data_IF_093506568132
#
_entry.id   IF_093506568132
#
_cell.length_a   1.000
_cell.length_b   1.000
_cell.length_c   1.000
_cell.angle_alpha   90.00
_cell.angle_beta   90.00
_cell.angle_gamma   90.00
#
_symmetry.space_group_name_H-M   'P 1'
#
loop_
_entity.id
_entity.type
_entity.pdbx_description
1 polymer ?
#
# COMPACT_ATOMS: atom_id res chain seq x y z
N UNK A 1 -36.22 5.48 -34.22
CA UNK A 1 -36.55 4.11 -33.35
C UNK A 1 -34.68 3.69 -33.53
N UNK A 2 -34.36 3.71 -32.93
CA UNK A 2 -33.35 3.60 -31.56
C UNK A 2 -33.39 2.14 -31.30
N UNK A 3 -32.28 2.13 -30.98
CA UNK A 3 -31.40 0.62 -30.80
C UNK A 3 -30.31 1.18 -29.64
N UNK A 4 -30.07 0.76 -28.08
CA UNK A 4 -29.26 1.78 -27.28
C UNK A 4 -28.23 1.77 -27.24
N UNK A 5 -27.64 2.73 -26.68
CA UNK A 5 -26.17 2.81 -25.65
C UNK A 5 -26.37 2.56 -24.64
N UNK A 6 -25.62 1.87 -24.15
CA UNK A 6 -25.04 0.95 -22.66
C UNK A 6 -24.02 0.33 -22.60
N UNK A 7 -22.74 0.80 -22.47
CA UNK A 7 -21.75 0.45 -21.99
C UNK A 7 -20.36 1.79 -21.29
N UNK A 8 -21.03 2.31 -21.17
CA UNK A 8 -20.20 3.15 -20.85
C UNK A 8 -20.35 3.64 -19.21
N UNK A 9 -20.51 3.28 -18.86
CA UNK A 9 -21.34 4.23 -16.66
C UNK A 9 -20.55 3.11 -16.04
N UNK A 10 -20.52 1.85 -16.08
CA UNK A 10 -19.72 0.85 -14.53
C UNK A 10 -18.62 1.35 -13.90
N UNK A 11 -17.29 1.79 -14.96
CA UNK A 11 -16.48 2.02 -14.70
C UNK A 11 -15.60 3.53 -14.02
N UNK A 12 -16.16 4.16 -14.06
CA UNK A 12 -16.61 5.44 -13.67
C UNK A 12 -17.67 5.84 -11.86
N UNK A 13 -18.28 4.49 -11.60
CA UNK A 13 -18.95 4.52 -10.53
C UNK A 13 -18.64 4.29 -9.29
N UNK A 14 -17.56 3.49 -9.00
CA UNK A 14 -16.96 3.13 -8.23
C UNK A 14 -16.22 4.86 -7.51
N UNK A 15 -16.97 5.45 -6.26
CA UNK A 15 -16.91 6.88 -5.75
C UNK A 15 -15.34 6.64 -5.35
N UNK A 16 -14.56 7.94 -5.50
CA UNK A 16 -13.12 7.97 -5.00
C UNK A 16 -13.08 7.27 -3.51
N UNK A 17 -11.68 6.19 -3.89
CA UNK A 17 -11.43 5.34 -2.81
C UNK A 17 -10.55 6.21 -1.60
N UNK A 18 -10.17 6.07 -0.89
CA UNK A 18 -9.47 6.49 0.51
C UNK A 18 -8.04 5.86 0.47
N UNK A 19 -7.14 7.09 -0.04
CA UNK A 19 -5.75 6.10 0.33
C UNK A 19 -5.25 6.09 1.74
N UNK A 20 -5.25 4.92 1.63
CA UNK A 20 -3.78 4.37 2.75
C UNK A 20 -2.64 4.32 2.36
N UNK A 21 -2.06 5.80 2.93
CA UNK A 21 -0.44 5.40 2.50
C UNK A 21 0.70 5.71 3.70
N UNK A 22 1.45 4.31 3.57
CA UNK A 22 2.45 4.42 4.63
C UNK A 22 3.98 4.47 4.18
N UNK A 23 4.97 5.34 4.55
CA UNK A 23 6.16 5.80 4.41
C UNK A 23 6.84 4.34 5.36
N UNK A 24 8.08 3.30 4.67
CA UNK A 24 7.93 2.54 5.09
C UNK A 24 10.05 2.47 4.71
N UNK A 25 10.47 1.20 4.84
CA UNK A 25 11.61 0.85 4.58
C UNK A 25 11.45 -0.69 4.58
N UNK A 26 11.73 -1.52 3.44
CA UNK A 26 10.97 -3.15 3.35
C UNK A 26 11.20 -4.28 4.24
N UNK A 27 12.95 -3.70 4.98
CA UNK A 27 13.79 -4.67 6.06
C UNK A 27 13.33 -3.60 7.28
N UNK A 28 12.53 -2.59 8.18
CA UNK A 28 12.14 -2.61 9.15
C UNK A 28 11.41 -3.13 9.72
N UNK A 29 11.38 -3.64 11.00
CA UNK A 29 10.62 -4.20 11.94
C UNK A 29 8.90 -3.43 12.42
N UNK A 30 9.72 -2.85 12.55
CA UNK A 30 8.50 -1.22 13.34
C UNK A 30 7.13 -1.75 11.45
N UNK A 31 7.98 -1.40 10.44
CA UNK A 31 6.52 -1.53 8.94
C UNK A 31 6.56 -2.98 9.27
N UNK A 32 7.03 -4.01 9.19
CA UNK A 32 6.54 -5.57 8.90
C UNK A 32 5.46 -5.40 10.21
N UNK A 33 5.29 -4.94 11.23
CA UNK A 33 4.26 -5.18 12.40
C UNK A 33 3.21 -3.89 11.97
N UNK A 34 3.26 -3.05 11.47
CA UNK A 34 2.69 -1.96 11.21
C UNK A 34 1.58 -2.56 9.88
N UNK A 35 2.05 -3.21 8.94
CA UNK A 35 1.74 -3.60 7.92
C UNK A 35 0.85 -4.79 8.14
N UNK A 36 1.31 -5.39 9.33
CA UNK A 36 -0.12 -6.96 10.04
C UNK A 36 -1.08 -5.99 10.09
N UNK A 37 -0.63 -5.17 11.10
CA UNK A 37 -2.50 -4.23 11.24
C UNK A 37 -2.87 -3.42 10.32
N UNK A 38 -2.29 -3.33 9.39
CA UNK A 38 -3.27 -2.58 8.09
C UNK A 38 -3.55 -3.36 7.20
N UNK A 39 -3.27 -4.71 7.18
CA UNK A 39 -3.74 -5.91 6.66
C UNK A 39 -5.22 -6.16 7.01
N UNK A 40 -5.04 -6.29 8.29
CA UNK A 40 -6.74 -6.33 9.13
C UNK A 40 -7.35 -5.17 9.25
N UNK A 41 -6.89 -3.70 8.88
CA UNK A 41 -7.65 -2.87 8.14
C UNK A 41 -8.40 -3.21 6.68
N UNK A 42 -7.36 -3.31 5.95
CA UNK A 42 -7.72 -3.60 4.57
C UNK A 42 -8.75 -4.75 4.47
N UNK A 43 -8.54 -5.81 4.66
CA UNK A 43 -9.33 -6.55 5.04
C UNK A 43 -10.88 -6.24 5.23
N UNK A 44 -11.05 -5.69 6.05
CA UNK A 44 -12.59 -4.50 6.89
C UNK A 44 -12.78 -3.84 5.60
N UNK A 45 -11.88 -2.08 5.11
CA UNK A 45 -12.04 -1.40 4.09
C UNK A 45 -11.60 -1.62 2.75
N UNK A 46 -11.33 -2.45 2.09
CA UNK A 46 -10.88 -3.20 1.03
C UNK A 46 -11.65 -2.81 -0.36
N UNK A 47 -13.03 -1.89 0.19
CA UNK A 47 -14.20 -1.57 -0.85
C UNK A 47 -14.06 -0.33 -1.04
N UNK A 48 -13.48 0.61 0.08
CA UNK A 48 -13.83 2.11 0.31
C UNK A 48 -12.42 2.50 0.34
N UNK A 49 -11.17 1.83 0.23
CA UNK A 49 -9.72 1.99 0.45
C UNK A 49 -9.00 1.63 -0.23
N UNK A 50 -7.23 2.20 -0.66
CA UNK A 50 -7.00 0.99 -1.00
C UNK A 50 -5.36 1.59 -0.41
N UNK A 51 -4.31 0.74 -0.85
CA UNK A 51 -3.11 0.89 -0.05
C UNK A 51 -1.94 1.15 -1.03
N UNK A 52 -1.01 1.96 -0.27
CA UNK A 52 0.20 2.58 -0.78
C UNK A 52 1.41 2.77 -0.39
N UNK A 53 2.79 2.07 -0.39
CA UNK A 53 3.78 2.29 0.57
C UNK A 53 4.57 3.06 -0.98
N UNK A 54 5.57 4.00 0.26
CA UNK A 54 6.06 4.82 -0.32
C UNK A 54 7.76 4.47 0.59
N UNK A 55 8.79 4.75 -0.12
CA UNK A 55 9.83 3.95 0.59
C UNK A 55 10.89 5.13 1.02
N UNK A 56 11.46 4.88 2.07
CA UNK A 56 12.54 6.02 3.10
C UNK A 56 13.76 5.71 2.45
N UNK A 57 14.20 6.61 2.57
CA UNK A 57 15.86 6.62 1.76
C UNK A 57 16.88 7.71 1.56
N UNK A 58 18.18 7.94 2.03
CA UNK A 58 18.68 9.21 2.20
C UNK A 58 19.24 9.18 0.23
N UNK A 59 19.02 10.58 0.34
CA UNK A 59 19.88 10.61 -1.69
C UNK A 59 21.12 10.38 -1.87
N UNK A 60 21.82 10.10 -2.50
CA UNK A 60 23.26 10.21 -2.82
C UNK A 60 23.61 9.25 -4.10
N UNK A 61 24.15 10.18 -5.50
CA UNK A 61 24.01 9.67 -6.43
C UNK A 61 25.25 8.98 -6.74
N UNK A 62 26.39 8.73 -5.76
CA UNK A 62 27.27 7.69 -5.64
C UNK A 62 26.50 6.33 -5.80
N UNK A 63 25.73 5.92 -4.83
CA UNK A 63 25.07 4.81 -4.44
C UNK A 63 24.67 3.91 -5.81
N UNK A 64 24.92 2.65 -5.70
CA UNK A 64 23.98 1.75 -7.19
C UNK A 64 22.25 2.12 -7.43
N UNK A 65 21.86 2.77 -6.60
CA UNK A 65 20.44 3.25 -7.03
C UNK A 65 19.81 4.31 -6.56
N UNK A 66 21.49 5.71 -6.90
CA UNK A 66 21.26 7.45 -6.30
C UNK A 66 20.35 7.15 -5.00
N UNK A 67 20.13 5.94 -4.40
CA UNK A 67 19.20 6.19 -2.68
C UNK A 67 20.21 5.23 -2.46
N UNK A 68 20.44 5.27 -0.92
CA UNK A 68 21.19 4.52 0.29
C UNK A 68 20.07 4.37 1.30
N UNK A 69 19.69 2.88 1.28
CA UNK A 69 18.55 2.23 1.97
C UNK A 69 19.32 2.48 3.50
N UNK A 70 18.62 2.05 4.90
CA UNK A 70 19.06 1.94 6.16
C UNK A 70 19.46 0.65 6.34
N UNK A 71 18.66 -0.13 6.19
CA UNK A 71 19.39 -1.94 6.36
C UNK A 71 19.98 -2.31 4.82
N UNK A 72 21.06 -1.70 4.64
CA UNK A 72 21.81 -1.87 3.73
C UNK A 72 20.97 -1.87 1.53
N UNK A 73 21.61 -2.43 1.22
CA UNK A 73 21.68 -2.53 -0.21
C UNK A 73 20.34 -3.20 -1.16
N UNK A 74 20.50 -4.47 -0.19
CA UNK A 74 19.10 -5.86 -0.02
C UNK A 74 18.16 -5.34 0.55
N UNK A 75 17.80 -4.30 0.87
CA UNK A 75 16.08 -3.42 1.82
C UNK A 75 16.22 -2.62 0.27
N UNK A 76 17.19 -2.14 -0.42
CA UNK A 76 16.85 -0.99 -1.41
C UNK A 76 16.17 -2.08 -2.76
N UNK A 77 17.02 -3.14 -2.87
CA UNK A 77 16.33 -4.44 -3.78
C UNK A 77 14.87 -4.82 -3.69
N UNK A 78 14.63 -5.17 -1.87
CA UNK A 78 13.08 -4.97 -1.40
C UNK A 78 12.22 -4.24 -2.22
N UNK A 79 12.57 -2.72 -1.87
CA UNK A 79 12.04 -1.38 -1.73
C UNK A 79 11.70 -1.45 -3.40
N UNK A 80 12.54 -1.49 -4.33
CA UNK A 80 12.13 -2.05 -5.72
C UNK A 80 11.29 -3.08 -5.78
N UNK A 81 11.45 -4.26 -5.80
CA UNK A 81 10.90 -5.69 -5.62
C UNK A 81 8.98 -5.24 -5.23
N UNK A 82 8.48 -4.64 -4.43
CA UNK A 82 7.59 -4.12 -3.60
C UNK A 82 6.85 -2.86 -4.51
N UNK A 83 7.33 -2.03 -5.06
CA UNK A 83 7.02 -0.81 -5.76
C UNK A 83 7.11 -0.66 -7.27
N UNK A 84 7.92 -2.44 -7.97
CA UNK A 84 7.18 -2.83 -9.59
C UNK A 84 6.12 -4.12 -9.28
N UNK A 85 6.15 -4.22 -8.10
CA UNK A 85 4.82 -5.49 -8.04
C UNK A 85 3.61 -4.78 -7.24
N UNK A 86 3.44 -3.69 -6.90
CA UNK A 86 2.50 -2.54 -6.87
C UNK A 86 2.15 -2.16 -8.04
N UNK A 87 2.98 -1.57 -9.00
CA UNK A 87 2.81 -0.82 -10.39
C UNK A 87 2.07 -1.66 -11.12
N UNK A 88 2.78 -3.45 -10.91
CA UNK A 88 1.89 -3.94 -12.17
C UNK A 88 1.08 -5.32 -11.58
N UNK A 89 0.65 -5.41 -10.47
CA UNK A 89 -0.52 -5.77 -9.49
C UNK A 89 -1.84 -6.16 -10.34
N UNK A 90 -2.60 -4.80 -11.17
CA UNK A 90 -3.51 -4.71 -12.14
C UNK A 90 -3.44 -5.30 -13.70
N UNK A 91 -2.11 -6.19 -13.86
CA UNK A 91 -2.14 -6.78 -15.01
C UNK A 91 -2.63 -8.06 -14.90
N UNK A 92 -3.58 -8.44 -16.04
CA UNK A 92 -4.71 -9.72 -16.00
C UNK A 92 -6.14 -9.32 -15.87
N UNK A 93 -6.86 -10.31 -15.78
CA UNK A 93 -8.49 -10.10 -15.64
C UNK A 93 -8.67 -9.85 -14.29
N UNK A 94 -9.18 -9.08 -14.05
CA UNK A 94 -10.19 -9.00 -12.81
C UNK A 94 -10.71 -10.44 -12.70
N UNK A 95 -10.52 -11.50 -11.34
CA UNK A 95 -11.06 -12.67 -11.23
C UNK A 95 -12.77 -11.88 -10.38
N UNK A 96 -13.51 -12.83 -10.02
CA UNK A 96 -14.37 -12.61 -9.63
C UNK A 96 -13.66 -12.05 -8.16
N UNK A 97 -14.22 -11.76 -7.07
CA UNK A 97 -13.88 -11.45 -5.91
C UNK A 97 -12.68 -11.03 -5.67
N UNK A 98 -11.61 -10.93 -6.44
CA UNK A 98 -10.59 -10.59 -6.20
C UNK A 98 -9.67 -9.35 -6.89
N UNK A 99 -9.93 -8.12 -6.37
CA UNK A 99 -9.70 -6.64 -6.56
C UNK A 99 -8.42 -7.07 -7.50
N UNK A 100 -8.02 -6.66 -8.86
CA UNK A 100 -6.76 -6.84 -8.90
C UNK A 100 -5.23 -6.07 -7.96
N UNK A 101 -5.70 -4.82 -7.50
CA UNK A 101 -4.86 -4.09 -6.68
C UNK A 101 -4.29 -4.85 -5.27
N UNK A 102 -5.22 -5.60 -4.98
CA UNK A 102 -4.75 -6.41 -3.87
C UNK A 102 -3.65 -7.08 -3.79
N UNK A 103 -3.55 -7.99 -5.13
CA UNK A 103 -1.97 -8.41 -5.54
C UNK A 103 -0.68 -7.67 -4.93
N UNK A 104 -0.53 -6.62 -5.04
CA UNK A 104 0.71 -5.92 -4.57
C UNK A 104 1.10 -6.38 -3.18
N UNK A 105 -0.44 -5.97 -2.44
CA UNK A 105 -0.39 -5.83 -1.27
C UNK A 105 -0.16 -7.40 -0.57
N UNK A 106 -0.53 -8.70 -1.12
CA UNK A 106 -0.42 -9.81 -1.34
C UNK A 106 1.13 -10.18 -1.06
N UNK A 107 1.48 -9.38 -1.93
CA UNK A 107 3.29 -9.76 -2.30
C UNK A 107 3.99 -9.46 -1.14
N UNK A 108 3.97 -8.07 -0.82
CA UNK A 108 4.07 -7.61 0.51
C UNK A 108 4.21 -8.32 1.65
N UNK A 109 3.13 -8.60 2.15
CA UNK A 109 2.66 -9.76 2.98
C UNK A 109 3.16 -11.30 2.79
N UNK A 110 3.19 -11.66 1.86
CA UNK A 110 4.39 -12.64 1.33
C UNK A 110 5.35 -12.98 2.07
N UNK A 111 6.31 -11.45 1.35
CA UNK A 111 7.45 -11.27 1.72
C UNK A 111 7.63 -11.10 3.28
N UNK A 112 6.72 -10.53 3.94
CA UNK A 112 6.54 -10.42 5.31
C UNK A 112 6.81 -11.62 6.34
N UNK A 113 6.80 -12.72 5.38
CA UNK A 113 6.60 -14.33 6.42
C UNK A 113 7.90 -14.26 6.11
N UNK A 114 8.77 -14.58 5.02
CA UNK A 114 10.26 -15.02 5.03
C UNK A 114 11.06 -13.37 5.22
N UNK A 115 10.71 -12.70 5.79
CA UNK A 115 11.47 -11.23 6.18
C UNK A 115 12.99 -11.30 6.20
N UNK A 116 13.27 -12.02 6.57
CA UNK A 116 15.49 -12.08 6.22
C UNK A 116 15.78 -11.98 4.49
N UNK A 117 14.66 -12.54 3.91
CA UNK A 117 15.05 -12.51 2.67
C UNK A 117 14.32 -11.56 1.46
N UNK A 118 13.58 -10.55 2.20
CA UNK A 118 12.95 -9.44 1.43
C UNK A 118 14.55 -8.84 0.33
N UNK A 119 14.03 -8.89 -0.70
CA UNK A 119 14.89 -8.20 -1.77
C UNK A 119 15.93 -9.61 -2.58
N UNK A 120 16.05 -10.53 -2.20
CA UNK A 120 16.22 -11.82 -3.10
C UNK A 120 15.24 -12.30 -4.21
N UNK A 121 16.02 -12.70 -4.82
CA UNK A 121 15.20 -12.91 -6.39
C UNK A 121 13.85 -13.74 -6.26
N UNK A 122 14.49 -14.91 -5.65
CA UNK A 122 14.28 -16.25 -5.47
C UNK A 122 12.74 -16.55 -4.42
N UNK A 123 12.73 -15.24 -3.35
CA UNK A 123 11.90 -14.77 -2.36
C UNK A 123 10.83 -13.82 -3.14
N UNK A 124 10.98 -13.16 -4.41
CA UNK A 124 10.12 -12.42 -5.09
C UNK A 124 9.34 -13.13 -5.70
N UNK A 125 10.14 -14.45 -6.71
CA UNK A 125 9.23 -15.07 -7.38
C UNK A 125 8.52 -15.70 -6.87
N UNK A 126 8.90 -16.75 -5.79
CA UNK A 126 7.62 -17.54 -4.51
C UNK A 126 6.39 -16.08 -4.35
N UNK A 127 6.50 -15.17 -4.19
CA UNK A 127 5.65 -14.28 -3.57
C UNK A 127 4.84 -13.98 -4.81
N UNK A 128 5.42 -13.68 -6.11
CA UNK A 128 4.52 -13.52 -7.20
C UNK A 128 3.04 -14.47 -7.21
N UNK A 129 3.50 -15.76 -6.82
CA UNK A 129 2.79 -16.95 -7.10
C UNK A 129 1.76 -16.70 -6.08
N UNK A 130 2.38 -16.74 -4.53
CA UNK A 130 1.23 -16.54 -3.42
C UNK A 130 0.34 -15.70 -3.65
N UNK A 131 0.91 -14.24 -4.36
CA UNK A 131 0.34 -13.06 -4.28
C UNK A 131 -1.10 -13.50 -5.41
N UNK A 132 -1.01 -14.03 -6.60
CA UNK A 132 -1.68 -14.36 -7.80
C UNK A 132 -1.65 -13.85 -8.99
N UNK A 133 -0.18 -12.88 -8.97
CA UNK A 133 0.07 -12.63 -10.56
C UNK A 133 -0.13 -13.58 -11.32
N UNK A 134 -0.43 -12.72 -12.43
CA UNK A 134 -0.61 -13.70 -13.89
C UNK A 134 1.05 -13.54 -14.28
N UNK A 135 0.91 -14.32 -15.28
CA UNK A 135 2.75 -14.41 -15.43
C UNK A 135 3.40 -13.17 -16.86
N UNK A 136 2.02 -12.48 -17.01
CA UNK A 136 2.38 -11.41 -17.63
C UNK A 136 2.78 -10.42 -16.67
N UNK A 137 1.90 -10.43 -15.52
CA UNK A 137 2.34 -9.12 -14.55
C UNK A 137 3.16 -9.69 -13.72
N UNK A 138 3.91 -10.90 -13.34
CA UNK A 138 4.89 -11.11 -12.92
C UNK A 138 6.41 -10.90 -13.73
N UNK A 139 5.93 -11.36 -15.05
CA UNK A 139 7.11 -10.65 -16.14
C UNK A 139 7.44 -9.34 -16.30
N UNK A 140 6.17 -8.16 -16.24
CA UNK A 140 6.63 -6.84 -16.49
C UNK A 140 7.12 -6.51 -14.97
N UNK A 141 6.65 -6.81 -13.81
CA UNK A 141 7.56 -6.53 -12.44
C UNK A 141 9.05 -6.99 -12.81
N UNK A 142 9.04 -7.99 -12.82
CA UNK A 142 10.46 -8.18 -13.18
C UNK A 142 11.31 -7.65 -14.00
N UNK A 143 11.02 -6.99 -15.27
CA UNK A 143 11.64 -6.60 -16.24
C UNK A 143 11.81 -4.94 -15.49
N UNK A 144 10.83 -4.53 -14.39
CA UNK A 144 10.82 -3.44 -13.73
C UNK A 144 12.04 -3.02 -12.95
N UNK A 145 12.32 -4.24 -12.29
CA UNK A 145 13.43 -4.00 -11.12
C UNK A 145 14.66 -4.86 -11.65
N UNK A 146 14.56 -4.96 -12.87
CA UNK A 146 15.75 -5.09 -13.64
C UNK A 146 16.12 -4.18 -14.80
N UNK A 147 15.15 -3.55 -14.99
CA UNK A 147 15.55 -2.66 -15.96
C UNK A 147 16.01 -1.29 -15.61
N UNK A 148 16.33 -0.04 -16.61
CA UNK A 148 16.85 1.07 -16.27
C UNK A 148 15.83 2.01 -15.79
N UNK A 149 14.57 1.55 -14.97
CA UNK A 149 13.52 2.70 -14.32
C UNK A 149 14.07 2.49 -12.76
N UNK A 150 14.83 1.74 -12.19
CA UNK A 150 14.90 0.93 -10.78
C UNK A 150 15.25 2.34 -10.14
N UNK A 151 16.30 3.68 -10.45
CA UNK A 151 16.48 4.25 -10.05
C UNK A 151 15.67 5.72 -10.05
N UNK A 152 15.01 5.79 -11.15
CA UNK A 152 14.39 6.68 -10.86
C UNK A 152 13.06 6.63 -9.98
N UNK A 153 12.60 5.12 -9.86
CA UNK A 153 10.97 4.59 -9.12
C UNK A 153 11.72 4.82 -7.72
N UNK A 154 12.88 4.47 -6.98
CA UNK A 154 13.46 4.29 -5.79
C UNK A 154 13.43 5.70 -5.69
N UNK A 155 14.31 6.59 -6.49
CA UNK A 155 14.59 8.16 -6.15
C UNK A 155 12.85 8.79 -5.53
N UNK A 156 12.32 8.59 -6.69
CA UNK A 156 10.70 9.01 -6.66
C UNK A 156 10.17 8.68 -5.66
N UNK A 157 10.14 7.34 -5.14
CA UNK A 157 9.64 7.19 -3.75
C UNK A 157 10.10 7.86 -2.22
N UNK A 158 11.53 7.56 -2.20
CA UNK A 158 12.21 8.74 -1.25
C UNK A 158 11.91 9.92 -1.75
N UNK A 159 11.38 10.85 -2.23
CA UNK A 159 11.34 12.30 -2.41
C UNK A 159 9.44 12.25 -1.99
N UNK A 160 9.10 11.34 -2.33
CA UNK A 160 7.70 11.54 -1.42
C UNK A 160 7.10 11.36 -0.10
N UNK A 161 8.07 10.36 0.40
CA UNK A 161 8.66 10.14 1.82
C UNK A 161 9.24 11.63 2.29
N UNK A 162 9.99 11.89 1.47
CA UNK A 162 10.52 13.65 2.17
C UNK A 162 9.54 14.57 1.98
N UNK A 163 8.59 15.00 1.09
CA UNK A 163 7.98 15.76 1.12
C UNK A 163 6.37 15.59 2.29
N UNK A 164 6.04 14.58 2.41
CA UNK A 164 5.43 13.82 3.69
C UNK A 164 6.29 14.11 4.64
N UNK A 165 7.52 14.43 5.03
CA UNK A 165 8.10 14.93 6.37
C UNK A 165 8.21 13.59 6.72
N UNK A 166 7.99 11.95 6.56
CA UNK A 166 8.14 10.28 6.96
C UNK A 166 9.60 10.28 7.19
N UNK A 167 10.02 10.76 8.12
CA UNK A 167 11.50 9.76 8.23
C UNK A 167 11.45 8.93 9.13
N UNK A 168 10.59 8.29 9.45
CA UNK A 168 10.26 6.96 10.32
C UNK A 168 9.47 5.60 9.70
N UNK A 169 9.72 4.72 9.76
CA UNK A 169 9.46 3.74 9.26
C UNK A 169 9.09 3.07 10.24
N UNK A 170 7.67 2.97 10.50
CA UNK A 170 6.38 3.25 9.90
C UNK A 170 5.67 4.23 10.19
N UNK A 171 5.43 5.55 9.21
CA UNK A 171 4.18 5.94 9.31
C UNK A 171 3.30 6.26 8.32
N UNK A 172 2.56 6.16 8.86
CA UNK A 172 0.77 6.00 8.05
C UNK A 172 -0.13 7.50 8.16
N UNK A 173 -0.45 7.47 6.51
CA UNK A 173 -1.17 8.87 6.49
C UNK A 173 -2.41 8.05 5.87
N UNK A 174 -3.56 8.74 5.99
CA UNK A 174 -5.12 8.28 5.48
C UNK A 174 -5.76 10.25 4.80
N UNK A 175 -6.21 9.62 3.49
CA UNK A 175 -6.29 11.04 2.96
C UNK A 175 -5.65 11.89 2.79
N UNK A 176 -4.71 11.50 2.62
CA UNK A 176 -3.32 12.49 3.29
C UNK A 176 -2.70 13.58 4.49
N UNK A 177 -3.66 12.42 5.45
CA UNK A 177 -3.53 13.21 6.77
C UNK A 177 -2.95 12.06 7.58
N UNK A 178 -1.78 13.15 8.00
CA UNK A 178 -0.90 11.78 9.27
C UNK A 178 -1.58 11.50 10.05
N UNK A 179 -1.54 10.15 10.85
CA UNK A 179 -2.43 8.81 11.69
C UNK A 179 -1.94 8.67 12.63
N UNK A 180 -0.77 8.32 12.33
CA UNK A 180 0.24 7.46 13.52
C UNK A 180 1.35 7.27 12.75
N UNK A 181 2.60 6.86 13.33
CA UNK A 181 4.23 6.49 13.66
C UNK A 181 3.77 5.14 14.08
N UNK A 182 5.15 4.08 13.95
CA UNK A 182 5.47 3.35 14.59
C UNK A 182 6.97 3.42 14.76
N UNK A 183 7.09 3.31 16.13
CA UNK A 183 8.95 3.55 16.60
C UNK A 183 9.04 2.93 17.59
N UNK A 184 10.35 1.61 17.51
CA UNK A 184 10.76 1.19 18.53
C UNK A 184 9.88 0.22 19.11
N UNK A 185 8.73 -0.49 18.29
CA UNK A 185 7.75 -1.62 18.88
C UNK A 185 6.80 -0.70 19.58
N UNK A 186 6.41 0.26 19.50
CA UNK A 186 5.58 1.35 19.96
C UNK A 186 4.65 2.16 18.66
N UNK A 187 3.44 1.92 18.84
CA UNK A 187 2.97 2.62 18.43
C UNK A 187 2.65 4.74 19.24
N UNK A 188 2.68 5.44 18.44
CA UNK A 188 3.27 6.50 18.93
C UNK A 188 3.20 7.87 18.02
N UNK A 189 2.31 9.05 18.71
CA UNK A 189 1.20 10.11 18.04
C UNK A 189 0.26 9.52 16.80
N UNK A 190 -0.76 8.52 17.62
CA UNK A 190 -1.61 8.49 16.96
C UNK A 190 -2.88 8.82 17.36
N UNK A 191 -2.64 10.20 16.91
CA UNK A 191 -4.64 10.78 17.06
C UNK A 191 -6.15 10.04 16.41
N UNK A 192 -6.55 9.73 17.71
CA UNK A 192 -7.97 8.70 17.05
C UNK A 192 -7.62 6.94 17.38
N UNK A 193 -6.29 7.08 18.19
CA UNK A 193 -5.90 5.40 18.64
C UNK A 193 -4.90 4.27 17.96
N UNK A 194 -4.42 3.63 17.98
CA UNK A 194 -3.66 2.61 17.37
C UNK A 194 -4.32 1.43 17.16
N UNK A 195 -5.11 0.80 17.43
CA UNK A 195 -5.77 -0.35 17.42
C UNK A 195 -5.96 -0.11 15.66
N UNK A 196 -6.44 -1.64 15.26
CA UNK A 196 -7.15 -1.91 13.91
C UNK A 196 -8.72 -1.18 13.69
N UNK A 197 -9.60 -0.86 14.98
CA UNK A 197 -10.70 -0.85 14.40
C UNK A 197 -10.40 1.01 14.65
N UNK A 198 -9.41 1.62 15.16
CA UNK A 198 -9.34 3.08 15.04
C UNK A 198 -8.90 3.74 13.92
N UNK A 199 -7.69 2.82 13.70
CA UNK A 199 -8.00 3.08 11.53
C UNK A 199 -8.89 2.66 10.75
N UNK A 200 -9.63 1.65 11.31
CA UNK A 200 -11.20 1.82 10.10
C UNK A 200 -11.80 2.87 10.14
N UNK A 201 -11.96 3.43 11.18
CA UNK A 201 -12.90 4.84 11.96
C UNK A 201 -11.87 5.87 11.48
N UNK A 202 -10.85 5.70 11.05
CA UNK A 202 -10.04 7.24 10.55
C UNK A 202 -10.62 6.93 8.75
N UNK A 203 -10.79 5.70 8.41
CA UNK A 203 -10.92 5.48 6.55
C UNK A 203 -12.56 5.43 6.54
N UNK A 204 -13.54 5.17 7.52
CA UNK A 204 -14.30 5.73 7.14
C UNK A 204 -15.04 7.16 7.58
N UNK A 205 -14.75 8.02 8.47
CA UNK A 205 -14.68 9.41 8.19
C UNK A 205 -14.25 10.04 7.50
N UNK A 206 -13.26 9.25 6.45
CA UNK A 206 -12.55 10.32 5.25
C UNK A 206 -13.60 9.86 3.96
N UNK A 207 -14.14 8.92 3.80
CA UNK A 207 -14.96 8.28 2.81
C UNK A 207 -16.40 9.21 3.21
N UNK A 208 -17.13 9.29 4.49
CA UNK A 208 -17.82 10.07 4.82
C UNK A 208 -17.33 11.47 4.50
N UNK A 209 -16.74 11.95 4.58
CA UNK A 209 -16.03 13.74 4.05
C UNK A 209 -16.18 13.46 2.55
N UNK A 210 -15.74 12.49 1.94
CA UNK A 210 -16.02 12.94 0.42
C UNK A 210 -16.97 12.64 -0.37
N UNK A 211 -17.70 11.67 -0.22
CA UNK A 211 -18.66 10.78 -0.48
C UNK A 211 -20.28 11.31 0.13
N UNK A 212 -20.37 12.14 1.40
CA UNK A 212 -21.03 12.47 1.91
C UNK A 212 -21.91 11.24 2.72
N UNK A 213 -21.70 10.06 2.63
CA UNK A 213 -22.42 9.08 3.11
C UNK A 213 -21.54 8.06 3.97
N UNK A 214 -22.26 7.84 5.53
CA UNK A 214 -21.21 7.04 6.02
C UNK A 214 -21.71 5.46 5.44
N UNK A 215 -20.46 4.18 5.62
CA UNK A 215 -20.27 3.60 4.62
C UNK A 215 -21.07 2.36 5.71
N UNK A 216 -22.11 2.41 6.12
CA UNK A 216 -23.02 1.42 7.49
C UNK A 216 -22.43 0.33 7.62
N UNK A 217 -22.34 -0.54 6.10
CA UNK A 217 -22.30 -2.02 5.84
C UNK A 217 -20.37 -2.32 6.38
N UNK A 218 -19.87 -1.45 6.19
CA UNK A 218 -18.42 -1.64 6.61
C UNK A 218 -18.33 -1.24 7.28
N UNK A 219 -18.43 0.23 7.90
CA UNK A 219 -18.03 0.52 9.00
C UNK A 219 -18.85 0.50 10.42
N UNK A 220 -19.87 -0.19 9.91
CA UNK A 220 -21.00 -0.16 11.49
C UNK A 220 -21.53 1.17 11.49
N UNK A 221 -22.41 1.02 12.60
CA UNK A 221 -23.16 2.43 12.59
C UNK A 221 -22.73 3.95 13.05
N UNK A 222 -23.32 4.65 12.20
CA UNK A 222 -22.62 6.15 12.43
C UNK A 222 -22.12 6.39 13.99
N UNK A 223 -21.42 6.64 14.58
CA UNK A 223 -20.91 7.26 15.98
C UNK A 223 -21.53 8.73 15.91
N UNK A 224 -22.42 8.71 16.68
CA UNK A 224 -23.57 9.64 16.94
C UNK A 224 -24.58 10.53 16.89
N UNK A 225 -24.85 9.27 15.54
CA UNK A 225 -26.57 9.55 15.58
C UNK A 225 -26.65 8.83 16.64
N UNK A 226 -27.75 9.04 17.66
CA UNK A 226 -28.85 8.49 18.34
C UNK A 226 -29.88 8.02 17.31
N UNK A 227 -29.61 6.23 17.83
CA UNK A 227 -31.28 5.99 16.75
C UNK A 227 -32.27 6.16 17.26
N UNK A 228 -32.77 7.15 17.04
CA UNK A 228 -34.08 6.92 17.39
C UNK A 228 -35.37 6.37 17.44
#
# INVERSE_FOLDING_TARGET
MSADAASGTEVESRGRRIEILMAVMSRCPDARAAEAVMDEVLARVHSIANMRLVYIGTFNSSSPYDIVCKHGEIECAGNIQQLCAAKYSGQGPAEPDVEPWTRGWRFIMCQNQEYADIGKAALAEKCFQDAGFTATGASLARGCWSGPEVRSMLRNSARQAEKLKASVSATVFIDGEYRCTRNGGQWVDCPGGSEADDFVLSVCEAYRRISYVWPEDICGPQPGLLHE
#
